data_IF_667907053259
#
_entry.id   IF_667907053259
#
_cell.length_a   1.000
_cell.length_b   1.000
_cell.length_c   1.000
_cell.angle_alpha   90.00
_cell.angle_beta   90.00
_cell.angle_gamma   90.00
#
_symmetry.space_group_name_H-M   'P 1'
#
loop_
_entity.id
_entity.type
_entity.pdbx_description
1 polymer ?
#
# COMPACT_ATOMS: atom_id res chain seq x y z
N UNK A 1 11.31 9.07 -12.41
CA UNK A 1 10.09 9.08 -13.30
C UNK A 1 9.14 9.12 -11.89
N UNK A 2 8.04 9.73 -11.44
CA UNK A 2 7.12 9.17 -10.52
C UNK A 2 6.14 8.60 -10.92
N UNK A 3 5.16 7.77 -10.68
CA UNK A 3 4.36 7.14 -11.15
C UNK A 3 3.22 7.82 -10.83
N UNK A 4 1.92 7.81 -12.24
CA UNK A 4 1.15 8.64 -11.58
C UNK A 4 -0.29 7.11 -11.66
N UNK A 5 -0.03 6.19 -11.18
CA UNK A 5 -0.38 4.82 -10.77
C UNK A 5 -1.09 5.27 -9.74
N UNK A 6 -2.79 4.85 -10.19
CA UNK A 6 -3.73 4.78 -8.95
C UNK A 6 -4.10 3.25 -8.89
N UNK A 7 -3.90 2.67 -7.64
CA UNK A 7 -3.99 1.06 -7.28
C UNK A 7 -5.09 0.94 -6.57
N UNK A 8 -5.63 -0.16 -6.40
CA UNK A 8 -6.78 -0.33 -5.09
C UNK A 8 -6.38 -1.84 -5.08
N UNK A 9 -6.06 -1.94 -3.93
CA UNK A 9 -5.17 -3.37 -3.05
C UNK A 9 -6.56 -3.69 -2.19
N UNK A 10 -7.02 -5.33 -2.37
CA UNK A 10 -7.68 -6.10 -1.61
C UNK A 10 -6.84 -6.96 -0.65
N UNK A 11 -7.29 -7.34 0.79
CA UNK A 11 -6.64 -8.17 1.06
C UNK A 11 -4.85 -7.49 1.40
N UNK A 12 -4.58 -6.47 1.91
CA UNK A 12 -3.44 -5.79 2.04
C UNK A 12 -2.88 -6.05 3.25
N UNK A 13 -3.34 -6.56 4.26
CA UNK A 13 -2.94 -6.86 5.36
C UNK A 13 -2.00 -7.73 5.54
N UNK A 14 -1.58 -8.24 4.76
CA UNK A 14 -0.92 -9.59 4.77
C UNK A 14 0.23 -10.09 3.57
N UNK A 15 1.22 -11.32 3.25
CA UNK A 15 1.50 -11.85 2.80
C UNK A 15 1.59 -11.14 0.92
N UNK A 16 1.13 -11.52 0.10
CA UNK A 16 0.91 -11.48 -1.03
C UNK A 16 0.55 -9.63 -1.06
N UNK A 17 -0.66 -9.28 -1.07
CA UNK A 17 -1.38 -7.89 -0.74
C UNK A 17 -0.45 -7.11 0.21
N UNK A 18 0.29 -7.35 1.07
CA UNK A 18 1.16 -6.21 1.97
C UNK A 18 2.58 -6.33 0.82
N UNK A 19 2.85 -7.34 0.61
CA UNK A 19 3.99 -7.07 -0.37
C UNK A 19 4.24 -5.92 -1.86
N UNK A 20 2.97 -6.50 -2.35
CA UNK A 20 2.31 -5.53 -3.47
C UNK A 20 2.36 -4.12 -2.96
N UNK A 21 1.65 -4.04 -1.91
CA UNK A 21 1.24 -2.72 -1.27
C UNK A 21 3.04 -1.53 -1.28
N UNK A 22 3.60 -2.58 -0.36
CA UNK A 22 4.99 -1.96 -0.59
C UNK A 22 5.97 -1.57 -1.99
N UNK A 23 5.98 -2.51 -2.51
CA UNK A 23 6.26 -2.47 -3.78
C UNK A 23 5.88 -1.04 -5.15
N UNK A 24 4.52 -1.03 -4.68
CA UNK A 24 3.97 0.01 -5.66
C UNK A 24 3.75 1.50 -4.39
N UNK A 25 4.27 1.31 -3.44
CA UNK A 25 4.62 2.68 -2.29
C UNK A 25 5.65 3.15 -2.86
N UNK A 26 6.58 2.29 -3.14
CA UNK A 26 8.18 2.92 -3.39
C UNK A 26 8.36 3.42 -4.49
N UNK A 27 7.28 2.92 -5.63
CA UNK A 27 7.45 4.10 -6.87
C UNK A 27 6.94 5.16 -6.76
N UNK A 28 6.09 5.16 -5.93
CA UNK A 28 5.56 7.13 -5.25
C UNK A 28 3.83 6.87 -6.33
N UNK A 29 3.27 5.82 -6.44
CA UNK A 29 1.89 5.34 -6.26
C UNK A 29 0.95 5.76 -5.60
N UNK A 30 -0.04 5.95 -6.14
CA UNK A 30 -1.66 6.05 -5.36
C UNK A 30 -2.28 5.00 -5.06
N UNK A 31 -2.28 4.84 -3.20
CA UNK A 31 -2.61 3.29 -3.19
C UNK A 31 -3.59 3.40 -2.60
N UNK A 32 -5.22 2.79 -2.94
CA UNK A 32 -6.25 2.74 -1.83
C UNK A 32 -5.75 1.40 -1.21
N UNK A 33 -6.34 0.91 -0.14
CA UNK A 33 -5.57 -0.61 0.74
C UNK A 33 -6.78 -1.00 1.94
N UNK A 34 -7.40 -2.27 1.41
CA UNK A 34 -8.59 -2.70 2.10
C UNK A 34 -8.72 -4.01 2.52
N UNK A 35 -8.62 -4.10 3.50
CA UNK A 35 -8.87 -5.47 4.21
C UNK A 35 -9.75 -5.33 5.62
N UNK A 36 -9.92 -6.56 6.56
CA UNK A 36 -10.77 -6.65 7.62
C UNK A 36 -10.21 -6.89 8.89
N UNK A 37 -8.88 -6.91 8.55
CA UNK A 37 -8.09 -6.92 10.06
C UNK A 37 -7.94 -5.14 9.75
N UNK A 38 -7.97 -3.81 10.43
CA UNK A 38 -7.88 -2.29 11.25
C UNK A 38 -6.28 -2.23 11.05
N UNK A 39 -5.55 -2.97 12.11
CA UNK A 39 -4.62 -3.12 12.80
C UNK A 39 -3.71 -3.30 11.73
N UNK A 40 -3.66 -4.49 11.47
CA UNK A 40 -2.71 -5.08 10.58
C UNK A 40 -2.27 -3.92 9.17
N UNK A 41 -3.70 -3.19 8.44
CA UNK A 41 -3.70 -2.52 7.77
C UNK A 41 -3.18 -1.12 8.03
N UNK A 42 -3.08 -0.67 9.17
CA UNK A 42 -2.69 0.48 9.46
C UNK A 42 -1.03 0.48 9.35
N UNK A 43 -0.62 -0.90 10.15
CA UNK A 43 0.67 -1.04 10.04
C UNK A 43 1.14 -1.07 8.87
N UNK A 44 0.45 -1.53 7.39
CA UNK A 44 1.35 -1.69 6.47
C UNK A 44 0.90 -0.80 5.55
N UNK A 45 -0.27 0.42 5.92
CA UNK A 45 -0.43 1.89 5.40
C UNK A 45 0.94 2.69 5.96
N UNK A 46 1.25 2.73 7.18
CA UNK A 46 2.30 3.83 8.04
C UNK A 46 3.81 3.20 7.47
N UNK A 47 3.70 1.85 6.74
CA UNK A 47 4.75 1.53 5.89
C UNK A 47 4.98 2.05 4.73
N UNK A 48 3.86 2.06 4.36
CA UNK A 48 4.05 2.55 2.82
C UNK A 48 3.94 3.96 2.47
N UNK A 49 3.58 4.84 3.36
CA UNK A 49 3.95 6.30 3.87
C UNK A 49 5.37 6.23 4.14
N UNK A 50 6.60 5.47 4.53
CA UNK A 50 7.76 5.66 4.84
C UNK A 50 8.60 5.48 3.21
N UNK A 51 7.73 4.40 2.81
CA UNK A 51 8.13 4.40 1.27
C UNK A 51 8.20 4.93 0.35
N UNK A 52 7.22 6.06 0.35
CA UNK A 52 7.41 7.03 -0.52
C UNK A 52 5.28 7.02 -1.07
N UNK A 53 4.41 6.31 -0.40
CA UNK A 53 2.96 6.24 -0.42
C UNK A 53 2.62 7.71 -0.96
N UNK A 54 1.49 7.78 -1.42
CA UNK A 54 0.82 8.71 -1.68
C UNK A 54 -0.89 8.44 -1.62
N UNK A 55 -1.63 9.02 -0.78
CA UNK A 55 -3.11 8.84 -0.65
C UNK A 55 -3.88 9.43 -1.76
#
# INVERSE_FOLDING_TARGET
MKSNQKIFITGSSSGIGEAIAYEYASQGAILGLAARRSEKLETVKAKCMELGLRM
#
